data_IF_393467957659
#
_entry.id   IF_393467957659
#
_cell.length_a   1.000
_cell.length_b   1.000
_cell.length_c   1.000
_cell.angle_alpha   90.00
_cell.angle_beta   90.00
_cell.angle_gamma   90.00
#
_symmetry.space_group_name_H-M   'P 1'
#
loop_
_entity.id
_entity.type
_entity.pdbx_description
1 polymer ?
#
# COMPACT_ATOMS: atom_id res chain seq x y z
N UNK A 1 3.60 -18.15 20.33
CA UNK A 1 2.70 -19.30 20.08
C UNK A 1 2.94 -19.49 18.32
N UNK A 2 3.17 -20.58 18.19
CA UNK A 2 3.55 -21.36 16.61
C UNK A 2 2.82 -20.90 16.04
N UNK A 3 2.92 -20.39 14.70
CA UNK A 3 1.70 -20.42 13.28
C UNK A 3 0.91 -21.95 13.76
N UNK A 4 -0.33 -21.75 13.44
CA UNK A 4 -1.16 -22.87 13.10
C UNK A 4 -1.21 -23.59 12.09
N UNK A 5 0.11 -24.56 11.69
CA UNK A 5 1.37 -25.03 10.42
C UNK A 5 -0.39 -26.41 10.50
N UNK A 6 -1.39 -26.52 9.33
CA UNK A 6 -1.50 -27.66 8.83
C UNK A 6 -1.00 -28.48 8.47
N UNK A 7 -0.56 -29.70 9.44
CA UNK A 7 0.27 -30.48 9.21
C UNK A 7 1.55 -30.81 8.20
N UNK A 8 2.60 -30.02 8.39
CA UNK A 8 3.59 -29.45 7.43
C UNK A 8 4.25 -30.85 7.20
N UNK A 9 4.51 -30.80 6.18
CA UNK A 9 5.41 -31.78 5.71
C UNK A 9 6.88 -32.01 6.08
N UNK A 10 7.63 -33.03 6.89
CA UNK A 10 8.03 -33.11 7.19
C UNK A 10 9.58 -32.34 6.51
N UNK A 11 9.77 -32.44 5.45
CA UNK A 11 10.88 -31.63 4.92
C UNK A 11 10.66 -30.48 5.12
N UNK A 12 9.65 -29.91 4.84
CA UNK A 12 9.61 -28.57 5.05
C UNK A 12 9.43 -27.82 6.81
N UNK A 13 9.40 -28.59 7.76
CA UNK A 13 9.66 -28.53 8.59
C UNK A 13 11.22 -28.61 9.05
N UNK A 14 12.01 -29.33 8.22
CA UNK A 14 13.02 -29.24 8.45
C UNK A 14 13.95 -28.08 7.40
N UNK A 15 13.46 -27.51 6.70
CA UNK A 15 13.87 -26.10 6.41
C UNK A 15 13.72 -25.11 6.98
N UNK A 16 12.51 -24.97 7.30
CA UNK A 16 12.32 -23.76 8.42
C UNK A 16 12.61 -24.03 9.84
N UNK A 17 13.56 -24.86 10.43
CA UNK A 17 13.76 -24.92 11.74
C UNK A 17 14.84 -24.09 12.40
N UNK A 18 16.12 -23.59 11.60
CA UNK A 18 17.00 -22.77 11.69
C UNK A 18 16.43 -21.14 11.20
N UNK A 19 14.85 -20.84 10.99
CA UNK A 19 14.70 -19.97 10.58
C UNK A 19 13.82 -18.49 11.75
N UNK A 20 14.55 -18.55 12.72
CA UNK A 20 13.44 -17.94 13.66
C UNK A 20 13.12 -16.37 13.86
N UNK A 21 13.87 -15.75 13.12
CA UNK A 21 13.85 -14.31 12.73
C UNK A 21 12.53 -13.91 11.78
N UNK A 22 12.27 -15.24 11.34
CA UNK A 22 10.75 -15.27 10.69
C UNK A 22 9.66 -15.89 10.55
N UNK A 23 9.46 -16.69 11.85
CA UNK A 23 8.70 -17.82 12.38
C UNK A 23 8.60 -17.14 13.62
N UNK A 24 9.36 -16.90 14.36
CA UNK A 24 8.57 -16.68 15.57
C UNK A 24 8.33 -15.11 15.84
N UNK A 25 6.72 -15.16 15.13
CA UNK A 25 5.82 -13.69 15.00
C UNK A 25 4.38 -14.43 16.27
N UNK A 26 3.95 -13.29 16.74
CA UNK A 26 2.14 -13.44 17.57
C UNK A 26 1.43 -13.16 16.21
N UNK A 27 1.75 -13.00 15.08
CA UNK A 27 0.70 -12.64 13.81
C UNK A 27 -0.30 -14.15 13.91
N UNK A 28 -1.35 -14.30 14.08
CA UNK A 28 -1.81 -15.16 13.49
C UNK A 28 -2.40 -15.55 11.85
N UNK A 29 -1.55 -17.01 11.67
CA UNK A 29 -1.42 -17.05 10.25
C UNK A 29 -2.92 -16.88 9.81
N UNK A 30 -4.07 -17.22 10.22
CA UNK A 30 -5.14 -16.95 10.04
C UNK A 30 -5.79 -15.76 9.20
N UNK A 31 -5.24 -14.83 9.31
CA UNK A 31 -5.37 -13.49 9.04
C UNK A 31 -4.42 -13.03 7.70
N UNK A 32 -3.82 -13.91 7.30
CA UNK A 32 -3.02 -13.67 6.23
C UNK A 32 -2.74 -14.19 5.11
N UNK A 33 -3.15 -13.73 3.70
CA UNK A 33 -3.52 -14.09 2.23
C UNK A 33 -2.50 -13.73 1.67
N UNK A 34 -1.62 -15.34 1.62
CA UNK A 34 -0.26 -15.40 1.06
C UNK A 34 -0.46 -16.90 0.79
N UNK A 35 -0.15 -17.76 -0.29
CA UNK A 35 0.20 -18.82 -0.79
C UNK A 35 1.53 -19.67 -0.19
N UNK A 36 1.64 -20.63 0.72
CA UNK A 36 2.67 -21.40 1.50
C UNK A 36 3.59 -20.77 2.17
N UNK A 37 2.68 -20.10 3.00
CA UNK A 37 3.24 -18.89 4.27
C UNK A 37 4.58 -20.05 5.31
N UNK A 38 5.67 -19.32 5.31
CA UNK A 38 6.60 -19.68 5.98
C UNK A 38 7.21 -19.08 7.22
N UNK A 39 6.38 -17.52 6.94
CA UNK A 39 7.08 -16.31 8.12
C UNK A 39 6.44 -15.20 7.90
N UNK A 40 7.08 -14.49 8.55
CA UNK A 40 6.53 -12.72 7.85
C UNK A 40 7.98 -12.03 7.80
N UNK A 41 8.02 -11.13 7.50
CA UNK A 41 9.32 -10.07 7.46
C UNK A 41 9.06 -8.65 8.17
N UNK A 42 9.78 -8.47 9.41
CA UNK A 42 9.64 -7.71 10.16
C UNK A 42 10.12 -6.17 9.36
N UNK A 43 9.30 -5.11 8.87
CA UNK A 43 9.97 -3.54 8.30
C UNK A 43 9.63 -2.70 9.51
N UNK A 44 10.95 -2.27 10.09
CA UNK A 44 10.87 -0.99 11.07
C UNK A 44 10.05 0.11 10.67
N UNK A 45 8.76 0.70 11.79
CA UNK A 45 7.97 1.66 11.07
C UNK A 45 8.00 2.84 12.15
N UNK A 46 7.99 4.11 11.74
CA UNK A 46 8.58 5.23 12.11
C UNK A 46 7.42 6.12 12.14
N UNK A 47 7.33 7.15 12.94
CA UNK A 47 5.79 7.67 12.73
C UNK A 47 6.61 9.08 12.56
N UNK A 48 6.24 9.98 11.54
CA UNK A 48 6.25 11.24 11.16
C UNK A 48 4.96 12.63 11.39
N UNK A 49 4.93 13.36 11.80
CA UNK A 49 3.94 14.00 12.09
C UNK A 49 4.56 14.98 13.22
N UNK A 50 3.54 15.97 14.01
CA UNK A 50 2.30 16.11 13.63
C UNK A 50 2.03 16.70 12.08
N UNK A 51 1.59 17.15 11.02
CA UNK A 51 1.23 18.29 9.55
C UNK A 51 -0.03 18.39 10.12
N UNK A 52 0.17 19.87 9.87
CA UNK A 52 -1.39 20.39 10.16
C UNK A 52 -1.92 20.65 8.77
N UNK A 53 -3.50 19.62 8.68
CA UNK A 53 -3.94 19.41 7.22
C UNK A 53 -5.25 20.28 7.50
N UNK A 54 -5.34 21.42 6.37
CA UNK A 54 -7.11 21.66 5.87
C UNK A 54 -7.95 20.83 5.02
N UNK A 55 -8.95 20.54 5.47
CA UNK A 55 -9.65 19.82 4.44
C UNK A 55 -10.69 20.49 4.28
N UNK A 56 -11.72 20.91 3.11
CA UNK A 56 -12.81 21.36 2.57
C UNK A 56 -13.36 20.55 2.20
N UNK A 57 -14.31 20.38 3.13
CA UNK A 57 -15.67 19.73 3.39
C UNK A 57 -16.78 20.24 2.80
N UNK A 58 -18.62 19.67 2.06
CA UNK A 58 -19.79 19.88 2.41
C UNK A 58 -20.00 20.92 3.58
N UNK A 59 -19.41 20.82 5.05
CA UNK A 59 -19.76 20.98 6.16
C UNK A 59 -18.92 22.08 6.64
N UNK A 60 -17.47 22.45 5.66
CA UNK A 60 -16.67 23.69 5.65
C UNK A 60 -15.51 23.63 5.77
N UNK A 61 -14.31 24.47 6.14
CA UNK A 61 -12.88 24.45 6.35
C UNK A 61 -12.90 23.23 7.97
N UNK A 62 -11.86 22.52 7.91
CA UNK A 62 -11.81 21.65 8.76
C UNK A 62 -10.46 21.43 9.03
N UNK A 63 -9.54 21.25 10.29
CA UNK A 63 -7.88 21.15 10.36
C UNK A 63 -7.60 20.56 11.35
N UNK A 64 -6.98 19.06 11.21
CA UNK A 64 -6.66 18.18 12.03
C UNK A 64 -5.04 18.07 11.84
N UNK A 65 -4.22 18.09 13.11
CA UNK A 65 -3.26 16.98 13.16
C UNK A 65 -3.27 15.77 12.59
N UNK A 66 -2.16 15.42 11.51
CA UNK A 66 -2.42 13.57 11.06
C UNK A 66 -0.83 13.77 11.37
N UNK A 67 -0.95 12.52 11.68
CA UNK A 67 0.96 11.50 11.76
C UNK A 67 0.90 10.18 10.80
N UNK A 68 2.05 10.40 9.87
CA UNK A 68 2.30 9.40 8.87
C UNK A 68 3.27 8.27 9.40
N UNK A 69 2.12 6.87 9.62
CA UNK A 69 3.20 5.92 9.48
C UNK A 69 3.97 5.48 8.79
N UNK A 70 5.55 5.24 9.09
CA UNK A 70 6.04 5.43 7.71
C UNK A 70 6.71 3.96 7.67
N UNK A 71 6.42 2.93 6.84
CA UNK A 71 7.34 1.54 7.05
C UNK A 71 8.60 1.62 6.44
N UNK A 72 9.60 1.62 6.75
CA UNK A 72 10.81 1.92 5.82
C UNK A 72 12.44 1.46 6.78
N UNK A 73 13.28 1.17 6.00
CA UNK A 73 14.75 0.58 6.38
C UNK A 73 15.46 1.42 6.01
N UNK A 74 15.15 2.63 5.24
CA UNK A 74 16.28 3.75 4.77
C UNK A 74 16.35 4.93 6.03
N UNK A 75 17.53 4.86 6.47
CA UNK A 75 18.13 5.77 7.86
C UNK A 75 17.64 7.56 7.12
N UNK A 76 16.97 8.06 7.89
CA UNK A 76 16.99 9.72 7.64
C UNK A 76 15.34 9.87 7.42
N UNK A 77 15.14 8.72 6.32
CA UNK A 77 13.52 9.00 5.51
C UNK A 77 12.44 9.47 6.68
N UNK A 78 12.15 8.90 7.93
CA UNK A 78 10.83 9.81 8.56
C UNK A 78 12.08 10.59 9.25
N UNK A 79 12.75 11.10 9.70
CA UNK A 79 13.04 12.45 9.89
C UNK A 79 12.91 13.45 9.10
N UNK A 80 13.29 13.39 7.90
CA UNK A 80 13.18 14.49 6.79
C UNK A 80 11.75 14.69 6.35
N UNK A 81 11.06 13.28 6.65
CA UNK A 81 9.25 13.85 6.71
C UNK A 81 8.61 14.93 7.66
N UNK A 82 9.42 14.22 9.03
CA UNK A 82 9.37 14.98 10.65
C UNK A 82 10.08 16.60 9.97
N UNK A 83 10.86 16.67 9.35
CA UNK A 83 11.78 18.25 9.05
C UNK A 83 10.03 19.39 8.20
N UNK A 84 10.10 18.04 7.37
CA UNK A 84 8.78 18.74 6.02
C UNK A 84 7.72 19.13 7.02
N UNK A 85 7.09 18.23 7.80
CA UNK A 85 5.79 18.39 8.22
C UNK A 85 6.20 20.11 9.81
N UNK A 86 7.49 20.08 10.26
CA UNK A 86 7.77 20.96 11.03
C UNK A 86 7.77 22.46 10.08
N UNK A 87 8.18 22.21 8.65
CA UNK A 87 8.19 23.60 7.72
C UNK A 87 6.67 23.81 7.61
N UNK A 88 6.17 22.88 6.84
CA UNK A 88 4.68 23.24 6.51
C UNK A 88 3.88 23.55 7.94
N UNK A 89 4.10 23.18 8.72
CA UNK A 89 3.16 24.15 10.08
C UNK A 89 3.55 24.96 10.40
N UNK A 90 4.90 25.88 10.06
CA UNK A 90 5.32 27.11 10.68
C UNK A 90 4.90 28.01 9.05
N UNK A 91 4.52 27.43 8.06
CA UNK A 91 3.59 28.04 7.13
C UNK A 91 2.00 28.20 7.49
N UNK A 92 1.59 27.59 8.73
CA UNK A 92 0.49 27.62 8.48
C UNK A 92 -0.30 26.30 8.35
N UNK A 93 0.51 25.26 7.78
CA UNK A 93 -0.33 23.99 7.49
C UNK A 93 -0.35 23.88 5.78
N UNK A 94 -1.25 22.95 5.26
CA UNK A 94 -1.48 22.46 3.80
C UNK A 94 -2.67 22.35 3.78
N UNK A 95 -3.36 22.73 2.49
CA UNK A 95 -4.67 22.65 2.28
C UNK A 95 -4.52 21.46 1.22
N UNK A 96 -5.29 20.39 0.89
CA UNK A 96 -5.48 19.34 0.41
C UNK A 96 -6.99 19.34 -0.20
N UNK A 97 -6.97 18.82 -1.55
CA UNK A 97 -8.10 18.55 -1.99
C UNK A 97 -8.18 17.64 -2.93
N UNK A 98 -9.33 16.34 -2.99
CA UNK A 98 -8.93 14.86 -3.82
C UNK A 98 -9.66 15.46 -5.01
N UNK A 99 -8.85 15.51 -6.06
CA UNK A 99 -10.01 16.01 -7.23
C UNK A 99 -10.26 14.94 -8.18
N UNK A 100 -10.48 13.46 -8.02
CA UNK A 100 -10.56 12.10 -8.56
C UNK A 100 -9.99 11.35 -7.85
N UNK A 101 -10.81 10.01 -8.01
CA UNK A 101 -10.63 8.67 -7.21
C UNK A 101 -11.55 7.90 -8.47
N UNK A 102 -10.61 7.03 -8.73
CA UNK A 102 -10.94 6.21 -9.76
C UNK A 102 -9.93 5.00 -10.02
N UNK A 103 -10.24 4.03 -10.11
CA UNK A 103 -9.26 3.24 -10.50
C UNK A 103 -9.73 2.36 -11.86
N UNK A 104 -8.22 2.45 -13.14
CA UNK A 104 -8.77 2.32 -14.29
C UNK A 104 -8.39 0.55 -14.52
N UNK A 105 -9.57 -0.48 -14.91
CA UNK A 105 -8.70 -2.39 -15.46
C UNK A 105 -9.34 -1.98 -16.76
N UNK A 106 -8.30 -2.08 -17.43
CA UNK A 106 -8.65 -2.52 -19.14
C UNK A 106 -7.46 -4.43 -19.47
N UNK A 107 -9.25 -4.39 -20.16
CA UNK A 107 -8.81 -6.34 -20.83
C UNK A 107 -8.54 -6.37 -21.98
N UNK A 108 -7.49 -7.50 -22.40
CA UNK A 108 -7.38 -7.61 -23.57
C UNK A 108 -8.27 -7.50 -24.38
N UNK A 109 -8.69 -6.68 -25.47
CA UNK A 109 -10.11 -7.26 -26.27
C UNK A 109 -9.79 -8.47 -27.08
N UNK A 110 -10.76 -9.34 -27.47
CA UNK A 110 -10.34 -10.92 -28.20
C UNK A 110 -10.58 -10.71 -29.53
N UNK A 111 -9.65 -9.74 -30.33
CA UNK A 111 -9.27 -9.80 -31.87
C UNK A 111 -9.58 -11.09 -32.56
N UNK A 112 -10.74 -11.32 -33.71
CA UNK A 112 -11.38 -12.16 -34.17
C UNK A 112 -10.55 -12.01 -35.37
N UNK A 113 -9.68 -13.69 -35.77
CA UNK A 113 -9.02 -13.42 -37.16
C UNK A 113 -9.39 -12.54 -38.32
N UNK A 114 -10.82 -12.76 -38.67
CA UNK A 114 -11.44 -12.02 -39.67
C UNK A 114 -11.58 -10.33 -39.80
N UNK A 115 -11.21 -10.07 -38.33
CA UNK A 115 -11.02 -8.08 -37.92
C UNK A 115 -9.75 -7.71 -38.51
N UNK A 116 -8.69 -8.69 -39.23
CA UNK A 116 -7.64 -8.02 -40.26
C UNK A 116 -7.96 -7.26 -41.21
N UNK A 117 -9.05 -7.00 -41.90
CA UNK A 117 -9.43 -6.44 -42.91
C UNK A 117 -10.10 -5.21 -42.80
N UNK A 118 -10.52 -4.99 -41.47
CA UNK A 118 -11.90 -3.69 -41.54
C UNK A 118 -11.29 -2.34 -40.99
N UNK A 119 -10.83 -2.49 -39.90
CA UNK A 119 -10.39 -1.33 -39.00
C UNK A 119 -9.22 -0.69 -38.85
N UNK A 120 -8.62 -0.22 -39.45
CA UNK A 120 -6.94 0.45 -38.96
C UNK A 120 -7.51 2.47 -38.85
N UNK A 121 -8.80 2.44 -38.79
CA UNK A 121 -9.57 3.65 -38.53
C UNK A 121 -10.89 3.94 -37.76
N UNK A 122 -11.06 2.91 -36.32
CA UNK A 122 -11.89 3.41 -35.41
C UNK A 122 -11.15 3.32 -34.21
N UNK A 123 -10.16 4.78 -33.94
CA UNK A 123 -9.67 5.44 -33.18
C UNK A 123 -10.55 5.40 -32.02
N UNK A 124 -9.44 5.12 -31.16
CA UNK A 124 -10.52 4.70 -29.68
C UNK A 124 -10.90 6.06 -29.11
N UNK A 125 -12.15 6.43 -29.29
CA UNK A 125 -13.38 7.09 -28.67
C UNK A 125 -13.48 6.64 -27.60
N UNK A 126 -12.63 7.52 -26.27
CA UNK A 126 -12.46 7.50 -25.41
C UNK A 126 -13.85 8.25 -24.62
N UNK A 127 -15.16 7.28 -24.66
CA UNK A 127 -16.22 7.79 -23.98
C UNK A 127 -15.73 7.65 -22.31
N UNK A 128 -15.98 8.48 -21.61
CA UNK A 128 -16.55 9.80 -21.42
C UNK A 128 -17.54 9.64 -20.45
N UNK A 129 -17.03 10.23 -19.34
CA UNK A 129 -17.71 10.54 -18.04
C UNK A 129 -16.34 11.53 -17.13
#
# INVERSE_FOLDING_TARGET
MSLPVRKTNAKVQQVIKDLKEITAHPIDASKVHIENPIGYVQVPVGLAGPLRVWETSAAGEECEEVYAPLATTEAALVASCCRGCKAFNRSGGIHIVALYDAMAKQGIPSIHPSAYQGEVHKHLKLTGE
#
